data_IF_557981729469
#
_entry.id   IF_557981729469
#
_cell.length_a   1.000
_cell.length_b   1.000
_cell.length_c   1.000
_cell.angle_alpha   90.00
_cell.angle_beta   90.00
_cell.angle_gamma   90.00
#
_symmetry.space_group_name_H-M   'P 1'
#
loop_
_entity.id
_entity.type
_entity.pdbx_description
1 polymer ?
#
# COMPACT_ATOMS: atom_id res chain seq x y z
N UNK A 1 7.03 -24.24 3.27
CA UNK A 1 7.47 -23.60 4.03
C UNK A 1 6.57 -22.68 3.74
N UNK A 2 6.06 -21.51 5.47
CA UNK A 2 5.01 -20.67 4.99
C UNK A 2 5.32 -19.42 5.00
N UNK A 3 4.33 -18.66 4.28
CA UNK A 3 4.99 -17.38 4.06
C UNK A 3 3.99 -16.20 4.68
N UNK A 4 3.54 -16.73 5.74
CA UNK A 4 3.00 -15.86 7.35
C UNK A 4 4.18 -14.67 8.07
N UNK A 5 5.48 -15.16 7.62
CA UNK A 5 5.91 -14.27 8.28
C UNK A 5 6.45 -13.13 7.34
N UNK A 6 6.38 -13.17 6.07
CA UNK A 6 6.21 -12.26 4.96
C UNK A 6 5.25 -11.31 4.92
N UNK A 7 3.66 -12.04 5.32
CA UNK A 7 2.95 -11.85 5.43
C UNK A 7 2.54 -10.78 6.23
N UNK A 8 2.75 -10.80 7.51
CA UNK A 8 2.73 -10.49 8.68
C UNK A 8 3.32 -8.99 8.53
N UNK A 9 4.50 -9.08 8.01
CA UNK A 9 6.10 -8.26 7.96
C UNK A 9 5.20 -6.94 6.93
N UNK A 10 4.44 -7.24 5.71
CA UNK A 10 3.57 -6.64 4.67
C UNK A 10 2.63 -6.33 4.88
N UNK A 11 1.89 -6.78 5.39
CA UNK A 11 -0.07 -6.53 6.07
C UNK A 11 0.32 -6.34 7.51
N UNK A 12 1.10 -5.51 8.50
CA UNK A 12 1.10 -4.95 9.69
C UNK A 12 -0.53 -4.89 9.79
N UNK A 13 -1.29 -5.64 10.38
CA UNK A 13 -2.22 -5.65 11.44
C UNK A 13 -2.33 -5.01 12.68
N UNK A 14 -2.40 -3.63 12.33
CA UNK A 14 -2.67 -2.80 14.54
C UNK A 14 -4.22 -2.24 14.05
N UNK A 15 -4.82 -2.89 13.22
CA UNK A 15 -6.29 -2.43 13.51
C UNK A 15 -7.58 -3.83 13.86
N UNK A 16 -8.75 -3.35 13.69
CA UNK A 16 -9.83 -4.73 13.54
C UNK A 16 -10.00 -5.03 12.45
N UNK A 17 -8.74 -5.49 11.67
CA UNK A 17 -8.88 -6.34 10.42
C UNK A 17 -8.17 -7.99 10.93
N UNK A 18 -8.45 -9.01 10.62
CA UNK A 18 -8.81 -9.93 10.88
C UNK A 18 -7.32 -10.30 10.46
N UNK A 19 -6.47 -10.99 11.04
CA UNK A 19 -5.18 -11.30 11.25
C UNK A 19 -5.08 -12.02 9.87
N UNK A 20 -4.07 -11.93 8.82
CA UNK A 20 -3.63 -12.96 7.72
C UNK A 20 -3.61 -14.17 7.48
N UNK A 21 -3.35 -15.15 8.57
CA UNK A 21 -4.11 -16.46 9.25
C UNK A 21 -5.31 -16.58 9.05
N UNK A 22 -6.16 -16.02 10.00
CA UNK A 22 -7.55 -15.96 9.85
C UNK A 22 -8.75 -15.86 8.54
N UNK A 23 -7.56 -14.83 7.75
CA UNK A 23 -8.73 -15.04 6.31
C UNK A 23 -8.13 -15.75 5.36
N UNK A 24 -6.73 -16.46 5.87
CA UNK A 24 -6.23 -17.73 4.76
C UNK A 24 -5.66 -16.94 3.32
N UNK A 25 -5.17 -15.30 4.19
CA UNK A 25 -4.22 -14.62 3.20
C UNK A 25 -3.27 -15.66 2.12
N UNK A 26 -2.42 -16.42 2.70
CA UNK A 26 -1.42 -17.18 2.31
C UNK A 26 -1.81 -17.97 0.64
N UNK A 27 -3.11 -18.69 0.94
CA UNK A 27 -3.34 -19.69 0.21
C UNK A 27 -3.53 -18.61 -1.28
N UNK A 28 -4.39 -17.52 -0.86
CA UNK A 28 -4.55 -16.36 -1.92
C UNK A 28 -3.35 -15.64 -2.76
N UNK A 29 -2.65 -15.61 -2.30
CA UNK A 29 -1.27 -15.11 -2.54
C UNK A 29 -0.69 -15.98 -3.31
N UNK A 30 -0.84 -17.31 -2.98
CA UNK A 30 -0.34 -18.54 -3.56
C UNK A 30 -0.51 -18.85 -4.82
N UNK A 31 -2.13 -18.43 -5.10
CA UNK A 31 -2.69 -18.38 -6.29
C UNK A 31 -2.48 -17.57 -7.21
N UNK A 32 -2.59 -16.66 -7.02
CA UNK A 32 -2.13 -14.94 -7.18
C UNK A 32 -1.39 -15.25 -7.93
N UNK A 33 -0.16 -15.59 -7.32
CA UNK A 33 1.73 -15.81 -8.17
C UNK A 33 1.67 -16.90 -8.68
N UNK A 34 0.98 -17.90 -9.21
CA UNK A 34 0.91 -19.26 -9.59
C UNK A 34 0.37 -18.50 -10.88
N UNK A 35 -0.86 -17.78 -11.28
CA UNK A 35 -1.63 -16.95 -12.21
C UNK A 35 -0.38 -16.39 -13.27
N UNK A 36 0.56 -15.73 -12.31
CA UNK A 36 1.49 -14.40 -12.42
C UNK A 36 2.34 -15.10 -13.09
N UNK A 37 3.09 -16.20 -12.48
CA UNK A 37 4.70 -16.67 -12.60
C UNK A 37 4.17 -18.10 -13.76
N UNK A 38 2.49 -18.60 -14.65
CA UNK A 38 2.25 -19.64 -15.00
C UNK A 38 3.32 -19.87 -15.77
N UNK A 39 3.93 -18.78 -16.64
CA UNK A 39 4.86 -19.16 -17.50
C UNK A 39 6.30 -19.81 -17.07
N UNK A 40 6.67 -19.53 -15.62
CA UNK A 40 7.59 -20.12 -15.16
C UNK A 40 7.27 -21.61 -14.66
N UNK A 41 8.45 -22.63 -14.71
CA UNK A 41 7.87 -24.04 -14.54
C UNK A 41 8.24 -24.55 -12.85
N UNK A 42 7.45 -25.32 -12.66
CA UNK A 42 7.26 -25.90 -11.28
C UNK A 42 8.48 -25.91 -10.11
N UNK A 43 9.39 -25.95 -10.12
CA UNK A 43 10.49 -26.18 -9.50
C UNK A 43 11.14 -25.14 -9.25
N UNK A 44 10.95 -24.03 -10.32
CA UNK A 44 11.05 -22.79 -10.25
C UNK A 44 10.27 -21.77 -8.83
N UNK A 45 8.82 -22.14 -9.15
CA UNK A 45 8.01 -21.87 -8.06
C UNK A 45 8.19 -22.06 -6.45
N UNK A 46 8.56 -23.52 -6.30
CA UNK A 46 9.22 -23.55 -5.09
C UNK A 46 9.97 -23.00 -4.66
N UNK A 47 11.19 -23.08 -5.17
CA UNK A 47 12.44 -22.48 -5.32
C UNK A 47 11.98 -20.85 -4.55
N UNK A 48 10.83 -20.35 -5.26
CA UNK A 48 10.79 -18.87 -5.18
C UNK A 48 9.97 -18.73 -3.52
N UNK A 49 9.15 -19.62 -3.74
CA UNK A 49 8.11 -19.46 -2.42
C UNK A 49 9.78 -19.95 -0.87
N UNK A 50 10.25 -21.00 -1.06
CA UNK A 50 11.48 -20.62 0.20
C UNK A 50 12.32 -19.73 0.63
N UNK A 51 12.56 -18.74 -0.98
CA UNK A 51 13.24 -17.71 -1.12
C UNK A 51 12.35 -16.05 -0.07
N UNK A 52 11.30 -16.50 -0.88
CA UNK A 52 10.48 -15.54 -0.08
C UNK A 52 9.57 -15.53 1.49
N UNK A 53 9.54 -16.77 2.07
CA UNK A 53 9.58 -17.18 3.18
C UNK A 53 10.67 -17.00 4.06
N UNK A 54 12.03 -17.28 3.85
CA UNK A 54 13.60 -16.74 4.51
C UNK A 54 13.06 -15.31 4.37
N UNK A 55 13.04 -14.61 3.26
CA UNK A 55 13.19 -13.48 3.59
C UNK A 55 12.13 -12.90 3.99
N UNK A 56 10.63 -13.07 4.40
CA UNK A 56 9.89 -12.39 5.15
C UNK A 56 10.31 -13.04 7.10
N UNK A 57 11.11 -14.15 7.46
CA UNK A 57 11.87 -14.28 8.88
C UNK A 57 12.74 -13.16 8.64
N UNK A 58 13.42 -13.11 8.03
CA UNK A 58 14.68 -11.97 7.79
C UNK A 58 14.36 -10.81 8.11
N UNK A 59 13.20 -9.87 7.03
CA UNK A 59 12.82 -8.69 7.39
C UNK A 59 11.97 -8.62 9.00
N UNK A 60 11.05 -9.74 9.32
CA UNK A 60 10.72 -9.48 10.67
C UNK A 60 12.07 -9.06 11.71
N UNK A 61 13.06 -9.61 11.49
CA UNK A 61 13.64 -9.60 12.47
C UNK A 61 14.64 -8.47 12.23
N UNK A 62 15.00 -7.92 11.72
CA UNK A 62 15.92 -6.33 11.52
C UNK A 62 14.88 -4.86 11.96
N UNK A 63 15.81 -4.19 12.40
CA UNK A 63 15.34 -3.34 13.01
C UNK A 63 14.35 -2.26 12.63
N UNK A 64 13.31 -1.63 12.53
CA UNK A 64 12.68 -0.84 11.20
C UNK A 64 13.29 0.59 10.94
N UNK A 65 14.01 1.14 11.42
CA UNK A 65 15.46 1.68 11.18
C UNK A 65 16.13 1.62 10.10
N UNK A 66 16.59 0.21 10.42
CA UNK A 66 17.61 0.02 8.91
C UNK A 66 17.05 -0.69 7.74
N UNK A 67 15.57 -1.24 8.21
CA UNK A 67 14.87 -0.74 6.65
C UNK A 67 14.08 -0.03 6.25
N UNK A 68 14.12 1.17 7.02
CA UNK A 68 14.23 2.49 6.15
C UNK A 68 14.78 3.02 5.43
N UNK A 69 16.28 3.05 6.35
CA UNK A 69 17.86 3.10 5.51
C UNK A 69 17.52 2.34 4.16
N UNK A 70 17.71 1.35 3.91
CA UNK A 70 17.44 0.04 3.18
C UNK A 70 16.99 0.53 2.08
N UNK A 71 15.37 0.91 2.11
CA UNK A 71 14.56 1.60 1.16
C UNK A 71 14.71 3.02 0.67
N UNK A 72 15.59 3.87 1.26
CA UNK A 72 16.08 4.88 0.82
C UNK A 72 17.44 4.88 0.49
N UNK A 73 18.13 4.28 0.63
CA UNK A 73 19.38 3.55 -0.31
C UNK A 73 19.65 3.13 -1.38
N UNK A 74 18.79 1.75 -1.19
CA UNK A 74 18.62 0.81 -2.41
C UNK A 74 17.73 1.14 -3.31
N UNK A 75 17.44 1.44 -4.39
CA UNK A 75 16.31 1.27 -5.46
C UNK A 75 16.01 0.00 -5.80
N UNK A 76 16.67 -1.00 -5.57
CA UNK A 76 17.06 -2.22 -6.15
C UNK A 76 15.81 -3.04 -4.88
N UNK A 77 16.54 -2.70 -3.81
CA UNK A 77 15.81 -3.23 -2.88
C UNK A 77 13.85 -2.80 -2.33
N UNK A 78 13.82 -1.31 -2.85
CA UNK A 78 12.60 -0.68 -2.93
C UNK A 78 11.79 -1.19 -3.85
N UNK A 79 12.28 -1.46 -5.40
CA UNK A 79 11.41 -2.09 -6.17
C UNK A 79 11.65 -3.57 -6.42
N UNK A 80 12.23 -4.55 -5.31
CA UNK A 80 11.78 -6.11 -5.13
C UNK A 80 10.60 -5.22 -3.59
N UNK A 81 10.51 -4.84 -2.54
CA UNK A 81 10.12 -4.66 -1.52
C UNK A 81 8.97 -4.22 -2.60
N UNK A 82 8.82 -3.56 -3.37
CA UNK A 82 7.25 -3.29 -3.96
C UNK A 82 6.60 -3.99 -4.52
N UNK A 83 7.32 -4.97 -5.33
CA UNK A 83 6.71 -6.22 -6.06
C UNK A 83 6.50 -7.48 -4.64
N UNK A 84 6.81 -7.16 -3.94
CA UNK A 84 6.54 -7.89 -2.91
C UNK A 84 4.96 -7.67 -2.45
N UNK A 85 5.24 -6.34 -2.03
CA UNK A 85 4.21 -5.93 -1.34
C UNK A 85 3.21 -5.88 -2.50
N UNK A 86 2.90 -5.57 -3.89
CA UNK A 86 2.40 -5.81 -4.40
C UNK A 86 1.02 -7.67 -4.86
N UNK A 87 2.26 -8.41 -4.82
CA UNK A 87 2.01 -9.18 -4.95
C UNK A 87 1.15 -10.13 -3.58
N UNK A 88 1.48 -9.61 -2.44
CA UNK A 88 0.53 -9.82 -1.43
C UNK A 88 -0.54 -8.81 -0.57
N UNK A 89 -0.45 -7.63 -1.09
CA UNK A 89 -1.54 -6.52 -0.57
C UNK A 89 -2.41 -6.71 -1.69
N UNK A 90 -2.29 -7.12 -3.29
CA UNK A 90 -3.76 -7.13 -4.52
C UNK A 90 -4.45 -8.23 -3.90
N UNK A 91 -3.42 -9.43 -3.34
CA UNK A 91 -4.91 -10.52 -3.46
C UNK A 91 -5.39 -10.45 -1.66
N UNK A 92 -4.65 -9.85 -1.27
CA UNK A 92 -5.48 -10.00 0.67
C UNK A 92 -6.68 -8.60 0.21
N UNK A 93 -6.48 -7.39 -0.34
CA UNK A 93 -7.47 -6.42 -0.58
C UNK A 93 -8.38 -7.24 -1.76
N UNK A 94 -8.00 -7.99 -2.26
CA UNK A 94 -9.28 -8.43 -3.24
C UNK A 94 -10.42 -9.24 -2.42
N UNK A 95 -9.99 -9.88 -1.47
CA UNK A 95 -10.90 -10.28 -0.48
C UNK A 95 -12.31 -9.76 -0.20
N UNK A 96 -13.72 -10.37 -0.09
CA UNK A 96 -15.06 -9.63 -0.06
C UNK A 96 -14.81 -9.13 1.63
N UNK A 97 -14.56 -9.87 2.97
CA UNK A 97 -14.25 -9.71 4.25
C UNK A 97 -13.52 -8.55 4.58
N UNK A 98 -11.83 -8.41 3.58
CA UNK A 98 -11.36 -7.23 3.89
C UNK A 98 -11.95 -5.87 2.95
N UNK A 99 -12.35 -6.07 1.87
CA UNK A 99 -13.20 -4.98 1.01
C UNK A 99 -13.80 -4.28 1.73
N UNK A 100 -14.94 -5.26 2.80
CA UNK A 100 -15.88 -4.29 3.81
C UNK A 100 -15.44 -3.76 4.95
N UNK A 101 -14.17 -4.40 5.33
CA UNK A 101 -13.63 -3.26 6.64
C UNK A 101 -13.06 -2.77 6.48
N UNK A 102 -12.48 -2.47 5.39
CA UNK A 102 -11.38 -1.28 4.21
C UNK A 102 -12.79 -0.32 3.84
N UNK A 103 -13.99 -0.61 3.95
CA UNK A 103 -14.82 0.45 3.61
C UNK A 103 -14.52 0.98 1.81
N UNK A 104 -13.66 0.25 1.38
CA UNK A 104 -13.68 0.37 -0.16
C UNK A 104 -14.18 0.03 -1.23
N UNK A 105 -15.30 0.88 -2.07
CA UNK A 105 -15.45 0.77 -3.00
C UNK A 105 -15.13 1.50 -4.49
N UNK A 106 -13.79 0.40 -4.28
CA UNK A 106 -13.69 0.51 -5.50
C UNK A 106 -14.29 0.12 -6.98
N UNK A 107 -15.04 1.42 -7.42
CA UNK A 107 -15.67 1.15 -8.50
C UNK A 107 -14.78 1.28 -9.67
N UNK A 108 -14.13 -0.10 -10.29
CA UNK A 108 -13.91 -0.10 -11.52
C UNK A 108 -14.55 0.67 -12.79
N UNK A 109 -13.71 2.11 -13.56
CA UNK A 109 -14.11 2.28 -14.71
C UNK A 109 -14.33 3.47 -14.19
N UNK A 110 -14.15 4.15 -13.17
CA UNK A 110 -14.66 5.40 -12.94
C UNK A 110 -13.64 6.60 -14.25
N UNK A 111 -14.54 7.56 -14.75
CA UNK A 111 -13.73 8.21 -15.44
C UNK A 111 -12.56 8.90 -14.78
N UNK A 112 -11.58 9.04 -15.39
CA UNK A 112 -10.23 9.61 -14.68
C UNK A 112 -10.52 11.10 -14.61
N UNK A 113 -10.61 10.97 -13.15
CA UNK A 113 -10.58 12.91 -12.71
C UNK A 113 -9.56 13.82 -13.32
N UNK A 114 -10.36 14.95 -14.06
CA UNK A 114 -9.07 15.67 -14.64
C UNK A 114 -8.05 16.13 -13.67
N UNK A 115 -6.89 16.32 -14.28
CA UNK A 115 -6.04 17.00 -13.19
C UNK A 115 -6.11 18.62 -12.49
N UNK A 116 -6.31 17.85 -11.55
CA UNK A 116 -6.51 20.34 -10.97
C UNK A 116 -5.96 21.16 -12.01
N UNK A 117 -6.08 22.01 -11.91
CA UNK A 117 -5.84 23.64 -12.55
C UNK A 117 -5.11 24.49 -11.28
N UNK A 118 -4.04 24.66 -11.47
CA UNK A 118 -3.12 25.12 -10.53
C UNK A 118 -4.06 26.29 -10.43
N UNK A 119 -3.67 27.17 -11.32
CA UNK A 119 -4.55 28.53 -11.46
C UNK A 119 -5.92 28.43 -11.11
N UNK A 120 -7.14 27.78 -11.57
CA UNK A 120 -8.03 27.90 -11.82
C UNK A 120 -8.74 27.36 -10.10
N UNK A 121 -8.26 26.69 -9.49
CA UNK A 121 -8.18 26.13 -8.07
C UNK A 121 -7.73 26.32 -7.28
N UNK A 122 -6.82 27.81 -7.26
CA UNK A 122 -5.95 28.37 -6.41
C UNK A 122 -4.86 27.33 -5.26
N UNK A 123 -4.67 26.41 -6.39
CA UNK A 123 -3.38 25.54 -5.94
C UNK A 123 -1.97 26.07 -5.79
N UNK A 124 -1.26 26.05 -4.56
CA UNK A 124 -0.05 26.61 -4.35
C UNK A 124 1.20 25.55 -4.81
N UNK A 125 1.82 26.04 -5.68
CA UNK A 125 3.08 24.84 -5.80
C UNK A 125 4.30 25.57 -4.80
N UNK A 126 4.95 24.68 -3.70
CA UNK A 126 5.20 24.89 -2.18
C UNK A 126 6.75 25.48 -3.51
N UNK A 127 7.51 24.74 -4.31
CA UNK A 127 8.48 25.20 -5.10
C UNK A 127 8.41 25.97 -5.83
N UNK A 128 7.64 26.97 -6.39
CA UNK A 128 7.80 28.49 -6.97
C UNK A 128 7.03 29.49 -5.48
N UNK A 129 6.89 28.82 -4.39
CA UNK A 129 6.79 30.10 -3.63
C UNK A 129 8.09 30.60 -2.76
N UNK A 130 8.36 31.89 -2.93
CA UNK A 130 9.50 32.80 -1.89
C UNK A 130 9.02 33.52 -0.85
N UNK A 131 9.92 32.45 0.28
CA UNK A 131 9.28 33.24 1.39
C UNK A 131 8.14 32.49 2.56
N UNK A 132 7.48 32.97 3.73
CA UNK A 132 6.73 32.70 4.30
C UNK A 132 5.42 32.10 3.60
N UNK A 133 4.56 31.44 3.44
CA UNK A 133 3.03 31.00 3.25
C UNK A 133 2.50 31.47 4.42
N UNK A 134 1.60 32.42 4.20
CA UNK A 134 0.18 32.69 5.55
C UNK A 134 -0.88 31.91 4.82
N UNK A 135 -1.99 30.96 4.75
CA UNK A 135 -3.46 30.78 4.63
C UNK A 135 -4.27 30.64 5.78
N UNK A 136 -5.69 30.88 5.14
CA UNK A 136 -6.27 31.25 6.34
C UNK A 136 -7.51 29.91 5.54
N UNK A 137 -7.88 29.10 6.86
CA UNK A 137 -8.19 28.02 7.06
C UNK A 137 -9.24 27.87 7.75
N UNK A 138 -10.50 27.20 8.13
CA UNK A 138 -11.01 26.61 8.61
C UNK A 138 -10.03 25.59 9.33
N UNK A 139 -9.97 24.81 8.46
CA UNK A 139 -9.12 23.74 9.35
C UNK A 139 -7.97 23.19 8.01
N UNK A 140 -6.69 22.69 8.80
CA UNK A 140 -5.81 22.33 7.92
C UNK A 140 -5.57 20.96 8.13
N UNK A 141 -5.54 20.04 6.26
CA UNK A 141 -5.17 19.13 6.50
C UNK A 141 -3.73 18.60 5.99
N UNK A 142 -3.27 18.19 6.99
CA UNK A 142 -1.21 17.17 6.68
C UNK A 142 -1.55 15.82 5.84
N UNK A 143 -0.93 15.64 4.72
CA UNK A 143 -0.65 14.98 4.08
C UNK A 143 -2.20 14.29 2.63
N UNK A 144 -1.35 14.68 1.62
CA UNK A 144 -1.99 14.71 0.51
C UNK A 144 -2.52 12.84 -0.04
N UNK A 145 -2.35 11.97 1.47
CA UNK A 145 -2.86 10.59 0.65
C UNK A 145 -4.42 10.57 0.90
N UNK A 146 -4.50 8.92 0.25
CA UNK A 146 -6.09 8.87 0.34
C UNK A 146 -6.69 9.22 2.01
N UNK A 147 -6.48 8.77 3.13
CA UNK A 147 -7.20 9.29 4.41
C UNK A 147 -7.47 10.61 4.18
N UNK A 148 -5.98 11.87 3.94
CA UNK A 148 -6.18 13.17 4.02
C UNK A 148 -7.18 13.39 2.77
N UNK A 149 -6.87 13.09 1.85
CA UNK A 149 -8.33 13.27 0.42
C UNK A 149 -9.80 13.38 1.20
N UNK A 150 -9.59 12.07 1.76
CA UNK A 150 -11.32 12.07 2.07
C UNK A 150 -11.52 12.67 3.15
N UNK A 151 -10.26 12.76 4.07
CA UNK A 151 -11.01 13.76 5.29
C UNK A 151 -11.13 15.43 4.75
N UNK A 152 -10.11 16.04 3.83
CA UNK A 152 -10.61 17.09 3.38
C UNK A 152 -11.90 17.30 2.69
N UNK A 153 -12.50 15.88 1.89
CA UNK A 153 -13.67 16.27 1.21
C UNK A 153 -14.69 15.75 1.85
N UNK A 154 -15.09 15.20 2.98
CA UNK A 154 -15.45 15.42 4.47
C UNK A 154 -15.58 16.29 5.07
N UNK A 155 -14.41 17.02 5.27
CA UNK A 155 -14.65 18.38 5.58
C UNK A 155 -15.30 19.35 4.77
N UNK A 156 -14.79 19.73 3.51
CA UNK A 156 -15.76 20.71 2.35
C UNK A 156 -16.98 20.37 2.22
N UNK A 157 -17.58 18.97 1.97
CA UNK A 157 -18.62 18.77 1.99
C UNK A 157 -19.83 19.47 3.61
N UNK A 158 -19.01 19.64 4.66
CA UNK A 158 -19.73 20.13 5.92
C UNK A 158 -19.47 21.71 5.79
N UNK A 159 -19.14 22.10 4.45
CA UNK A 159 -18.77 23.98 4.65
C UNK A 159 -17.59 24.33 5.48
N UNK A 160 -17.28 23.45 5.85
CA UNK A 160 -15.55 23.75 6.61
C UNK A 160 -14.23 24.10 5.83
#
# INVERSE_FOLDING_TARGET
>A
MSLLPLLRFLLPGHGELKSPEEVGAEEEVKKFTEEVFRWLPSPFLEVLWRVLGLLGLLLERLPPSFLTELNHRSPLFRTLLSLLKTMTVLPYTSRPEVKEALGTVMERGKPRVPCPSLVKENLLEFEKMAGTVEIECDVLVVGSGAGGAVVAKELAEKGL
#
